data_IF_211266404910
#
_entry.id   IF_211266404910
#
_cell.length_a   1.000
_cell.length_b   1.000
_cell.length_c   1.000
_cell.angle_alpha   90.00
_cell.angle_beta   90.00
_cell.angle_gamma   90.00
#
_symmetry.space_group_name_H-M   'P 1'
#
loop_
_entity.id
_entity.type
_entity.pdbx_description
1 polymer ?
#
# COMPACT_ATOMS: atom_id res chain seq x y z
N UNK A 1 7.30 -14.25 -8.65
CA UNK A 1 5.83 -14.16 -8.53
C UNK A 1 5.85 -12.69 -8.55
N UNK A 2 5.92 -11.70 -9.91
CA UNK A 2 5.58 -10.09 -9.84
C UNK A 2 4.30 -9.98 -9.54
N UNK A 3 3.10 -10.67 -9.71
CA UNK A 3 2.02 -9.84 -9.07
C UNK A 3 1.78 -10.09 -7.54
N UNK A 4 2.60 -10.95 -7.04
CA UNK A 4 2.59 -10.32 -5.15
C UNK A 4 3.78 -9.33 -4.99
N UNK A 5 4.78 -9.27 -5.62
CA UNK A 5 5.72 -7.95 -5.39
C UNK A 5 5.67 -6.75 -5.62
N UNK A 6 4.94 -6.75 -6.85
CA UNK A 6 4.35 -5.21 -7.35
C UNK A 6 2.76 -4.91 -7.37
N UNK A 7 2.09 -5.99 -7.28
CA UNK A 7 1.02 -5.52 -7.12
C UNK A 7 0.17 -4.68 -8.61
N UNK A 8 0.41 -5.03 -9.59
CA UNK A 8 0.28 -4.12 -10.98
C UNK A 8 -0.98 -4.88 -11.07
N UNK A 9 -1.69 -4.17 -12.15
CA UNK A 9 -3.23 -4.17 -12.57
C UNK A 9 -3.45 -5.49 -13.38
N UNK A 10 -4.21 -6.37 -13.10
CA UNK A 10 -4.21 -7.52 -14.10
C UNK A 10 -3.78 -6.99 -15.75
N UNK A 11 -4.40 -5.66 -16.16
CA UNK A 11 -4.01 -5.01 -17.27
C UNK A 11 -2.47 -5.11 -17.50
N UNK A 12 -1.82 -4.55 -17.12
CA UNK A 12 -0.52 -4.90 -16.78
C UNK A 12 -0.07 -5.91 -16.78
N UNK A 13 -0.23 -6.68 -15.58
CA UNK A 13 -0.08 -7.92 -16.13
C UNK A 13 -0.12 -8.80 -17.24
N UNK A 14 -1.43 -8.91 -17.69
CA UNK A 14 -1.77 -9.37 -19.09
C UNK A 14 -0.73 -8.71 -20.50
N UNK A 15 -0.51 -7.60 -20.16
CA UNK A 15 0.36 -6.66 -21.29
C UNK A 15 1.84 -7.39 -21.10
N UNK A 16 2.42 -7.57 -19.83
CA UNK A 16 3.89 -8.14 -19.82
C UNK A 16 3.98 -9.62 -20.21
N UNK A 17 3.08 -10.13 -20.23
CA UNK A 17 2.98 -11.95 -20.15
C UNK A 17 1.94 -12.33 -21.58
N UNK A 18 1.74 -11.27 -22.44
CA UNK A 18 1.14 -11.62 -23.49
C UNK A 18 -0.09 -12.30 -23.24
N UNK A 19 -1.09 -11.60 -22.57
CA UNK A 19 -2.43 -12.35 -22.53
C UNK A 19 -2.94 -11.22 -22.12
N UNK A 20 -4.49 -11.96 -22.42
CA UNK A 20 -5.71 -10.94 -22.19
C UNK A 20 -5.88 -10.68 -20.19
N UNK A 21 -6.52 -9.26 -20.02
CA UNK A 21 -6.59 -9.23 -18.55
C UNK A 21 -7.76 -10.29 -17.38
N UNK A 22 -8.49 -10.86 -18.52
CA UNK A 22 -9.23 -12.44 -17.79
C UNK A 22 -8.37 -13.19 -17.40
N UNK A 23 -7.17 -12.99 -18.55
CA UNK A 23 -6.56 -14.81 -18.41
C UNK A 23 -5.44 -14.40 -17.35
N UNK A 24 -5.07 -12.83 -17.23
CA UNK A 24 -4.58 -12.67 -16.34
C UNK A 24 -4.68 -13.16 -14.74
N UNK A 25 -6.01 -12.64 -14.50
CA UNK A 25 -6.91 -12.81 -13.21
C UNK A 25 -7.00 -14.34 -12.70
N UNK A 26 -6.80 -14.89 -13.80
CA UNK A 26 -7.60 -16.19 -13.66
C UNK A 26 -6.57 -17.32 -13.22
N UNK A 27 -5.10 -16.99 -14.00
CA UNK A 27 -3.87 -17.31 -13.47
C UNK A 27 -3.36 -16.80 -12.28
N UNK A 28 -3.30 -15.92 -12.37
CA UNK A 28 -3.47 -15.13 -10.64
C UNK A 28 -3.89 -15.78 -9.44
N UNK A 29 -5.25 -16.11 -9.56
CA UNK A 29 -5.83 -16.68 -8.98
C UNK A 29 -5.70 -18.05 -8.30
N UNK A 30 -5.23 -19.04 -9.39
CA UNK A 30 -4.74 -20.29 -9.79
C UNK A 30 -3.92 -20.47 -9.02
N UNK A 31 -2.68 -20.28 -9.93
CA UNK A 31 -1.36 -20.14 -9.38
C UNK A 31 -1.14 -19.78 -8.13
N UNK A 32 -1.55 -18.45 -7.56
CA UNK A 32 -1.56 -18.45 -5.98
C UNK A 32 -2.36 -19.50 -4.96
N UNK A 33 -3.46 -20.11 -5.34
CA UNK A 33 -3.52 -20.91 -4.37
C UNK A 33 -2.75 -22.47 -4.41
N UNK A 34 -2.24 -22.60 -5.81
CA UNK A 34 -0.91 -23.47 -5.51
C UNK A 34 0.69 -23.20 -5.22
N UNK A 35 0.63 -22.06 -4.98
CA UNK A 35 1.82 -21.91 -4.21
C UNK A 35 1.44 -21.77 -3.13
N UNK A 36 0.23 -21.29 -2.60
CA UNK A 36 0.36 -21.33 -1.05
C UNK A 36 0.60 -22.67 -0.32
N UNK A 37 -0.07 -23.74 -1.36
CA UNK A 37 -0.51 -24.82 -0.75
C UNK A 37 1.70 -25.60 -1.01
N UNK A 38 2.07 -25.31 -2.01
CA UNK A 38 3.52 -25.63 -1.88
C UNK A 38 4.25 -24.95 -0.86
N UNK A 39 4.04 -24.09 -0.83
CA UNK A 39 4.80 -23.44 0.45
C UNK A 39 4.17 -23.70 2.14
N UNK A 40 3.23 -23.79 2.19
CA UNK A 40 2.49 -25.29 3.00
C UNK A 40 3.38 -26.05 3.14
N UNK A 41 3.72 -27.14 2.29
CA UNK A 41 3.94 -28.31 2.54
C UNK A 41 5.34 -28.38 2.41
N UNK A 42 6.16 -27.22 2.08
CA UNK A 42 7.50 -27.22 2.41
C UNK A 42 7.90 -26.57 4.02
N UNK A 43 7.01 -26.22 4.96
CA UNK A 43 6.97 -26.00 5.72
C UNK A 43 7.80 -24.45 6.40
N UNK A 44 7.71 -23.32 4.62
CA UNK A 44 7.78 -21.95 4.36
C UNK A 44 6.77 -21.32 4.20
N UNK A 45 5.58 -21.21 4.64
CA UNK A 45 4.98 -20.35 4.70
C UNK A 45 5.00 -18.99 5.37
N UNK A 46 4.65 -17.89 4.94
CA UNK A 46 5.24 -16.67 5.92
C UNK A 46 3.78 -16.88 6.84
N UNK A 47 4.32 -16.47 8.32
CA UNK A 47 3.73 -16.46 9.50
C UNK A 47 2.82 -15.04 8.90
N UNK A 48 1.37 -16.03 9.08
CA UNK A 48 0.31 -15.00 8.73
C UNK A 48 -0.40 -14.26 9.99
N UNK A 49 -0.25 -15.13 11.50
CA UNK A 49 -1.13 -15.04 12.44
C UNK A 49 -0.13 -15.40 13.42
N UNK A 50 0.41 -14.14 14.16
CA UNK A 50 0.74 -14.30 15.67
C UNK A 50 0.25 -15.04 16.73
N UNK A 51 0.43 -16.55 16.69
CA UNK A 51 -0.69 -16.87 17.78
C UNK A 51 -0.23 -16.68 19.27
N UNK A 52 1.53 -16.60 19.70
CA UNK A 52 2.02 -16.69 20.88
C UNK A 52 2.67 -15.28 20.95
N UNK A 53 3.25 -14.93 21.99
CA UNK A 53 3.91 -13.88 21.89
C UNK A 53 5.01 -14.09 22.09
N UNK A 54 5.99 -15.13 21.83
CA UNK A 54 7.57 -15.89 21.41
C UNK A 54 7.37 -15.66 20.08
N UNK A 55 6.08 -15.69 18.97
CA UNK A 55 6.42 -15.58 17.55
C UNK A 55 6.80 -13.56 17.51
N UNK A 56 6.19 -13.40 18.46
CA UNK A 56 6.23 -11.86 18.39
C UNK A 56 7.45 -11.18 18.57
N UNK A 57 8.08 -11.94 19.82
CA UNK A 57 9.44 -11.33 19.81
C UNK A 57 10.31 -12.06 18.98
N UNK A 58 10.41 -13.44 18.38
CA UNK A 58 11.03 -13.61 17.23
C UNK A 58 10.96 -12.62 15.78
N UNK A 59 9.71 -12.25 15.91
CA UNK A 59 9.48 -10.89 14.64
C UNK A 59 9.47 -10.08 15.23
N UNK A 60 9.81 -9.19 16.46
CA UNK A 60 10.93 -7.86 17.04
C UNK A 60 12.09 -8.02 16.78
N UNK A 61 12.79 -9.07 17.11
CA UNK A 61 13.95 -9.71 16.89
C UNK A 61 14.73 -9.36 15.69
N UNK A 62 13.76 -10.24 14.76
CA UNK A 62 13.61 -9.88 12.81
C UNK A 62 13.83 -8.41 12.30
N UNK A 63 12.91 -7.45 13.18
CA UNK A 63 12.38 -6.12 12.46
C UNK A 63 13.46 -5.14 13.34
N UNK A 64 13.95 -5.61 14.56
CA UNK A 64 15.26 -5.01 15.15
C UNK A 64 16.11 -4.57 14.19
N UNK A 65 16.45 -5.16 13.40
CA UNK A 65 17.69 -4.58 12.23
C UNK A 65 16.96 -4.11 11.14
N UNK A 66 15.66 -3.81 10.81
CA UNK A 66 15.12 -2.92 10.05
C UNK A 66 14.55 -1.75 11.11
N UNK A 67 15.33 -0.64 11.05
CA UNK A 67 15.05 0.64 11.79
C UNK A 67 13.88 1.13 11.74
N UNK A 68 12.85 1.23 10.68
CA UNK A 68 11.57 1.93 10.49
C UNK A 68 10.80 0.30 9.56
N UNK A 69 9.84 -0.20 10.78
CA UNK A 69 8.80 -0.92 10.26
C UNK A 69 7.88 -0.04 9.27
N UNK A 70 7.79 -0.18 7.60
CA UNK A 70 6.83 0.33 6.81
C UNK A 70 6.00 -0.34 6.56
N UNK A 71 4.90 -0.16 7.09
CA UNK A 71 3.23 -0.90 6.79
C UNK A 71 3.04 -0.31 5.48
N UNK A 72 2.54 -0.97 4.55
CA UNK A 72 2.15 -0.25 3.76
C UNK A 72 0.59 0.07 3.90
N UNK A 73 0.01 0.87 4.83
CA UNK A 73 -1.42 0.68 4.90
C UNK A 73 -1.94 2.03 4.01
N UNK A 74 -2.84 2.08 3.24
CA UNK A 74 -3.99 2.62 2.47
C UNK A 74 -3.89 3.68 3.32
N UNK A 75 -3.71 4.87 2.69
CA UNK A 75 -3.77 6.22 3.22
C UNK A 75 -5.28 6.69 4.10
N UNK A 76 -5.19 6.47 5.39
CA UNK A 76 -6.29 6.78 6.60
C UNK A 76 -6.33 8.38 5.95
N UNK A 77 -7.94 8.38 6.00
CA UNK A 77 -8.34 9.64 6.29
C UNK A 77 -7.83 10.27 7.49
N UNK A 78 -6.94 11.16 7.47
CA UNK A 78 -6.25 12.36 8.85
C UNK A 78 -7.26 13.11 9.01
N UNK A 79 -8.54 13.10 9.84
CA UNK A 79 -8.78 14.34 10.70
C UNK A 79 -8.07 15.58 10.55
N UNK A 80 -7.97 16.67 9.50
CA UNK A 80 -7.58 17.84 9.64
C UNK A 80 -7.33 18.33 10.56
N UNK A 81 -6.55 18.94 11.44
CA UNK A 81 -6.22 19.37 12.85
C UNK A 81 -6.81 20.57 12.62
N UNK A 82 -7.59 21.43 13.61
CA UNK A 82 -8.44 22.44 13.10
C UNK A 82 -7.60 23.76 14.09
N UNK A 83 -6.56 23.00 14.61
CA UNK A 83 -5.22 24.16 15.15
C UNK A 83 -4.52 24.12 13.92
N UNK A 84 -4.08 25.55 13.76
CA UNK A 84 -3.48 26.12 12.47
C UNK A 84 -1.55 25.87 12.42
N UNK A 85 -1.09 25.78 13.81
CA UNK A 85 -0.08 25.29 13.74
C UNK A 85 0.72 24.06 13.68
N UNK A 86 -0.35 22.70 14.15
CA UNK A 86 -0.32 21.72 13.69
C UNK A 86 -0.58 21.46 12.29
N UNK A 87 -1.09 22.18 11.76
CA UNK A 87 -1.62 22.20 10.31
C UNK A 87 -0.74 21.92 9.38
N UNK A 88 0.04 23.34 9.52
CA UNK A 88 1.16 23.69 8.86
C UNK A 88 2.47 22.50 9.00
N UNK A 89 2.65 22.13 10.13
CA UNK A 89 3.55 20.53 10.38
C UNK A 89 3.06 19.66 9.44
N UNK A 90 1.76 19.36 9.20
CA UNK A 90 1.42 18.30 8.36
C UNK A 90 1.01 19.19 6.68
N UNK A 91 1.45 19.79 6.05
CA UNK A 91 1.38 20.65 4.83
C UNK A 91 2.39 20.10 4.63
N UNK A 92 1.90 18.63 3.17
CA UNK A 92 2.48 18.10 2.23
C UNK A 92 3.04 19.06 0.87
N UNK A 93 2.60 20.34 1.09
CA UNK A 93 3.18 21.40 0.59
C UNK A 93 2.16 21.57 -1.18
N UNK A 94 1.23 20.79 -1.27
CA UNK A 94 0.41 20.91 -2.25
C UNK A 94 -0.24 22.14 -2.19
N UNK A 95 0.35 23.34 -3.36
CA UNK A 95 -0.22 24.45 -3.50
C UNK A 95 -2.31 24.38 -4.11
N UNK A 96 -2.88 25.39 -3.35
CA UNK A 96 -4.16 25.31 -4.13
C UNK A 96 -4.13 26.17 -5.49
N UNK A 97 -4.55 25.29 -6.27
CA UNK A 97 -4.65 26.02 -7.48
C UNK A 97 -6.11 27.06 -7.55
N UNK A 98 -5.70 27.91 -7.05
CA UNK A 98 -7.24 29.21 -6.78
C UNK A 98 -6.80 30.19 -7.56
N UNK A 99 -7.47 30.32 -9.20
CA UNK A 99 -7.27 31.37 -9.75
C UNK A 99 -7.65 32.48 -9.35
N UNK A 100 -7.24 33.71 -9.69
CA UNK A 100 -7.12 34.86 -8.90
C UNK A 100 -8.64 35.35 -8.64
N UNK A 101 -8.99 35.66 -7.55
CA UNK A 101 -10.16 36.61 -7.21
C UNK A 101 -9.98 37.99 -7.42
N UNK A 102 -10.80 37.93 -9.03
CA UNK A 102 -11.24 39.50 -9.54
C UNK A 102 -11.50 40.24 -8.49
N UNK A 103 -10.57 41.36 -7.85
CA UNK A 103 -11.07 42.53 -7.39
C UNK A 103 -11.91 43.30 -8.06
N UNK A 104 -13.56 43.18 -8.24
CA UNK A 104 -14.00 43.85 -8.59
C UNK A 104 -14.66 44.93 -7.96
N UNK A 105 -13.95 46.03 -8.49
CA UNK A 105 -13.55 47.86 -8.27
C UNK A 105 -15.07 48.32 -7.80
N UNK A 106 -14.83 49.30 -7.18
CA UNK A 106 -15.91 50.04 -6.49
C UNK A 106 -15.95 51.20 -7.51
N UNK A 107 -17.23 51.15 -7.89
CA UNK A 107 -17.56 52.75 -8.34
C UNK A 107 -18.76 53.02 -8.09
N UNK A 108 -18.94 54.52 -7.48
CA UNK A 108 -20.29 55.39 -7.58
C UNK A 108 -21.24 55.22 -6.52
#
# INVERSE_FOLDING_TARGET
MYYLKAYPTFDVLGYLFDMDGGNANGDVHTLSAVLKRALADLGVSPARTLNAVEELEELDDLLDHQGVAIIDGVERECVRPQDGERQKIHYSGKKKTYGEKHRDFNAS
#
